data_IF_877156602395
#
_entry.id   IF_877156602395
#
_cell.length_a   1.000
_cell.length_b   1.000
_cell.length_c   1.000
_cell.angle_alpha   90.00
_cell.angle_beta   90.00
_cell.angle_gamma   90.00
#
_symmetry.space_group_name_H-M   'P 1'
#
loop_
_entity.id
_entity.type
_entity.pdbx_description
1 polymer ?
#
# COMPACT_ATOMS: atom_id res chain seq x y z
N UNK A 1 -2.42 -6.54 -1.17
CA UNK A 1 -4.27 -5.79 -1.56
C UNK A 1 -4.26 -4.81 -2.86
N UNK A 2 -4.05 -3.88 -2.48
CA UNK A 2 -4.03 -2.84 -3.57
C UNK A 2 -3.46 -3.17 -4.80
N UNK A 3 -2.46 -4.26 -5.28
CA UNK A 3 -1.72 -4.07 -6.45
C UNK A 3 -3.40 -5.19 -7.30
N UNK A 4 -3.96 -5.92 -6.27
CA UNK A 4 -4.93 -6.96 -6.49
C UNK A 4 -6.00 -6.11 -6.84
N UNK A 5 -6.68 -5.22 -6.45
CA UNK A 5 -7.86 -3.99 -6.60
C UNK A 5 -7.24 -3.76 -7.90
N UNK A 6 -6.21 -3.02 -7.96
CA UNK A 6 -5.86 -2.46 -9.52
C UNK A 6 -5.80 -3.26 -10.78
N UNK A 7 -5.27 -4.81 -10.48
CA UNK A 7 -5.11 -5.54 -11.24
C UNK A 7 -6.70 -6.02 -11.62
N UNK A 8 -8.03 -6.39 -10.64
CA UNK A 8 -9.59 -6.50 -10.94
C UNK A 8 -9.93 -5.43 -11.92
N UNK A 9 -9.09 -4.33 -12.12
CA UNK A 9 -9.91 -3.00 -12.67
C UNK A 9 -9.33 -3.09 -14.18
N UNK A 10 -8.17 -3.98 -14.48
CA UNK A 10 -7.70 -3.92 -16.21
C UNK A 10 -6.26 -2.92 -15.50
N UNK A 11 -5.34 -2.98 -14.84
CA UNK A 11 -3.91 -2.64 -14.82
C UNK A 11 -3.43 -3.75 -14.52
N UNK A 12 -2.03 -3.52 -14.79
CA UNK A 12 -0.71 -3.98 -14.47
C UNK A 12 0.03 -3.71 -13.40
N UNK A 13 0.11 -3.99 -12.15
CA UNK A 13 0.88 -3.41 -11.15
C UNK A 13 1.74 -3.71 -10.93
N UNK A 14 3.34 -2.57 -10.97
CA UNK A 14 4.36 -2.95 -10.99
C UNK A 14 4.73 -2.33 -9.70
N UNK A 15 6.14 -3.00 -8.65
CA UNK A 15 6.52 -2.32 -7.98
C UNK A 15 7.98 -2.28 -7.91
N UNK A 16 8.28 -0.62 -7.55
CA UNK A 16 9.87 -0.49 -8.07
C UNK A 16 10.38 -0.50 -6.67
N UNK A 17 11.71 -1.22 -6.94
CA UNK A 17 12.61 -1.17 -5.78
C UNK A 17 13.70 -0.01 -6.51
N UNK A 18 13.77 0.99 -5.50
CA UNK A 18 14.25 2.38 -5.52
C UNK A 18 15.85 2.12 -5.18
N UNK A 19 17.18 2.41 -5.83
CA UNK A 19 18.13 2.73 -5.80
C UNK A 19 18.57 2.68 -3.96
N UNK A 20 19.70 1.87 -3.66
CA UNK A 20 19.61 1.17 -1.94
C UNK A 20 18.79 1.35 -0.97
N UNK A 21 17.32 0.96 -1.83
CA UNK A 21 16.78 0.03 -0.58
C UNK A 21 16.48 -1.07 -1.06
N UNK A 22 16.11 -2.36 0.03
CA UNK A 22 16.00 -3.55 -0.34
C UNK A 22 17.32 -4.39 -0.45
N UNK A 23 17.99 -5.05 -1.69
CA UNK A 23 19.13 -6.04 -1.94
C UNK A 23 19.29 -5.04 -3.01
N UNK A 24 18.71 -3.77 -3.99
CA UNK A 24 19.09 -3.02 -4.91
C UNK A 24 20.45 -2.44 -4.46
N UNK A 25 21.22 -2.22 -5.87
CA UNK A 25 22.14 -1.23 -6.01
C UNK A 25 22.15 0.10 -5.43
N UNK A 26 23.34 0.75 -5.28
CA UNK A 26 23.48 2.44 -5.44
C UNK A 26 23.29 2.50 -4.02
N UNK A 27 22.81 3.99 -3.75
CA UNK A 27 22.59 4.31 -2.44
C UNK A 27 21.28 5.47 -2.67
N UNK A 28 20.89 5.07 -1.24
CA UNK A 28 19.23 5.46 -0.68
C UNK A 28 19.12 6.61 -0.69
N UNK A 29 18.50 7.32 -0.91
CA UNK A 29 18.33 8.97 -0.34
C UNK A 29 17.67 9.18 0.69
N UNK A 30 17.36 8.33 1.48
CA UNK A 30 17.30 8.17 3.13
C UNK A 30 18.81 8.69 4.10
N UNK A 31 19.90 8.45 3.82
CA UNK A 31 20.73 8.90 4.14
C UNK A 31 21.16 10.34 3.42
N UNK A 32 20.48 11.49 2.43
CA UNK A 32 21.20 12.28 2.03
C UNK A 32 20.57 13.08 3.08
N UNK A 33 21.55 14.36 3.32
CA UNK A 33 21.61 15.49 4.12
C UNK A 33 20.71 14.88 5.58
N UNK A 34 20.94 15.50 6.65
CA UNK A 34 20.50 15.26 8.15
C UNK A 34 19.55 16.11 8.37
N UNK A 35 18.66 15.98 9.64
CA UNK A 35 17.50 16.47 9.81
C UNK A 35 17.47 17.78 10.50
N UNK A 36 18.92 18.42 10.33
CA UNK A 36 18.95 20.25 10.54
C UNK A 36 19.04 20.41 8.80
N UNK A 37 19.76 19.75 8.54
CA UNK A 37 20.03 20.25 6.76
C UNK A 37 19.14 19.37 5.74
N UNK A 38 18.10 19.09 5.57
CA UNK A 38 17.69 18.10 4.90
C UNK A 38 17.53 17.96 3.20
N UNK A 39 18.14 17.65 2.32
CA UNK A 39 18.09 17.98 0.69
C UNK A 39 17.03 17.16 0.29
N UNK A 40 16.02 17.60 0.65
CA UNK A 40 14.19 17.04 0.19
C UNK A 40 14.35 17.31 -1.16
N UNK A 41 14.55 18.44 -2.09
CA UNK A 41 14.56 18.92 -3.56
C UNK A 41 15.70 17.34 -3.96
N UNK A 42 16.59 17.07 -3.81
CA UNK A 42 17.82 16.71 -4.14
C UNK A 42 17.49 14.82 -3.95
N UNK A 43 16.85 14.54 -2.98
CA UNK A 43 16.27 13.07 -2.68
C UNK A 43 14.74 12.80 -3.92
N UNK A 44 14.12 13.83 -4.00
CA UNK A 44 13.03 13.37 -4.62
C UNK A 44 13.33 14.29 -6.18
N UNK A 45 14.59 14.29 -6.70
CA UNK A 45 14.96 14.06 -8.06
C UNK A 45 15.59 12.75 -8.44
N UNK A 46 16.07 12.04 -7.30
CA UNK A 46 16.69 10.63 -7.09
C UNK A 46 15.82 9.90 -7.43
N UNK A 47 14.15 10.17 -6.75
CA UNK A 47 13.53 9.37 -6.77
C UNK A 47 12.75 8.87 -7.78
N UNK A 48 12.47 10.37 -8.17
CA UNK A 48 12.02 10.44 -9.65
C UNK A 48 13.00 9.66 -10.63
N UNK A 49 14.27 10.24 -10.94
CA UNK A 49 14.83 9.65 -11.94
C UNK A 49 15.06 8.31 -11.98
N UNK A 50 14.61 7.44 -10.75
CA UNK A 50 14.68 5.97 -10.57
C UNK A 50 13.28 5.68 -10.79
N UNK A 51 12.12 6.42 -10.72
CA UNK A 51 10.56 5.74 -10.90
C UNK A 51 10.85 6.15 -12.63
N UNK A 52 11.17 7.27 -13.59
CA UNK A 52 11.27 7.19 -14.73
C UNK A 52 11.83 6.32 -15.32
N UNK A 53 13.04 5.80 -15.21
CA UNK A 53 13.84 4.98 -15.46
C UNK A 53 12.76 3.32 -15.57
N UNK A 54 12.23 3.42 -14.51
CA UNK A 54 11.62 2.15 -14.32
C UNK A 54 10.10 1.81 -15.31
N UNK A 55 9.44 3.10 -15.47
CA UNK A 55 8.47 3.35 -16.29
C UNK A 55 9.24 3.09 -17.87
N UNK A 56 10.00 3.59 -17.88
CA UNK A 56 10.50 3.80 -19.39
C UNK A 56 10.68 2.20 -20.32
N UNK A 57 11.73 1.53 -19.06
CA UNK A 57 11.42 0.01 -19.28
C UNK A 57 10.81 -0.81 -19.57
N UNK A 58 9.65 0.05 -18.48
CA UNK A 58 7.87 -0.86 -18.08
C UNK A 58 7.49 -0.90 -19.92
N UNK A 59 7.44 0.42 -20.65
CA UNK A 59 6.92 0.99 -21.66
C UNK A 59 7.32 0.33 -22.79
N UNK A 60 8.37 -0.26 -22.87
CA UNK A 60 9.04 -1.40 -23.72
C UNK A 60 8.41 -2.92 -23.78
N UNK A 61 7.79 -3.37 -22.91
CA UNK A 61 7.20 -4.36 -22.70
C UNK A 61 5.86 -4.79 -23.17
N UNK A 62 5.68 -5.58 -23.94
CA UNK A 62 4.97 -6.11 -25.07
C UNK A 62 3.46 -6.16 -24.20
N UNK A 63 3.02 -6.51 -23.05
CA UNK A 63 1.93 -6.58 -22.13
C UNK A 63 1.53 -5.04 -22.00
N UNK A 64 2.59 -3.80 -22.06
CA UNK A 64 2.21 -2.02 -21.26
C UNK A 64 1.71 -1.64 -22.32
N UNK A 65 0.35 -0.63 -22.07
CA UNK A 65 0.17 0.48 -23.08
C UNK A 65 1.06 1.57 -22.36
N UNK A 66 1.74 1.89 -23.24
CA UNK A 66 2.93 2.86 -22.86
C UNK A 66 2.58 4.05 -22.18
N UNK A 67 0.90 4.50 -22.96
CA UNK A 67 0.80 5.75 -22.88
C UNK A 67 -0.84 5.83 -21.80
N UNK A 68 -0.41 5.00 -20.80
CA UNK A 68 -1.96 5.24 -19.99
C UNK A 68 -1.33 4.88 -18.65
N UNK A 69 -0.65 5.55 -17.84
CA UNK A 69 0.51 4.92 -16.36
C UNK A 69 0.01 5.78 -15.86
N UNK A 70 -0.24 5.26 -14.43
CA UNK A 70 -0.93 5.92 -13.29
C UNK A 70 0.59 5.77 -11.99
N UNK A 71 0.99 6.69 -11.50
CA UNK A 71 2.32 6.21 -10.59
C UNK A 71 1.09 6.44 -9.17
N UNK A 72 1.58 5.53 -8.54
CA UNK A 72 1.00 5.28 -7.03
C UNK A 72 2.49 5.52 -5.58
N UNK A 73 1.87 6.35 -4.87
CA UNK A 73 3.24 5.97 -3.91
C UNK A 73 2.36 6.42 -2.31
N UNK A 74 3.30 5.44 -1.49
CA UNK A 74 2.32 5.91 -0.34
C UNK A 74 3.99 6.16 0.53
N UNK A 75 3.57 7.16 1.56
CA UNK A 75 4.54 7.94 2.22
C UNK A 75 6.03 8.36 1.73
N UNK A 76 6.95 8.79 1.90
CA UNK A 76 8.37 8.46 1.39
C UNK A 76 8.12 8.38 -0.41
N UNK A 77 7.35 7.02 -0.98
CA UNK A 77 6.67 7.03 -2.09
C UNK A 77 5.81 8.05 -2.71
N UNK A 78 4.62 8.51 -2.08
CA UNK A 78 4.02 9.70 -2.43
C UNK A 78 4.96 10.60 -3.10
N UNK A 79 5.55 11.26 -2.04
CA UNK A 79 6.48 12.51 -2.08
C UNK A 79 7.60 11.91 -3.78
N UNK A 80 7.80 10.76 -3.59
CA UNK A 80 8.67 10.04 -4.99
C UNK A 80 8.06 10.50 -6.13
N UNK A 81 6.63 9.97 -5.88
CA UNK A 81 5.60 10.14 -7.51
C UNK A 81 5.03 11.39 -7.97
N UNK A 82 4.92 12.30 -6.68
CA UNK A 82 4.65 13.72 -7.05
C UNK A 82 6.23 14.40 -7.65
N UNK A 83 7.27 14.14 -7.21
CA UNK A 83 8.72 14.75 -7.67
C UNK A 83 8.77 13.96 -9.49
N UNK A 84 8.37 12.84 -9.42
CA UNK A 84 8.37 12.17 -10.39
C UNK A 84 7.45 12.91 -11.49
N UNK A 85 5.92 13.13 -11.24
CA UNK A 85 5.19 13.75 -11.83
C UNK A 85 5.61 15.15 -12.05
N UNK A 86 6.39 15.97 -11.47
CA UNK A 86 7.11 17.33 -11.93
C UNK A 86 7.83 17.30 -13.24
N UNK A 87 8.43 16.27 -13.50
CA UNK A 87 9.15 16.10 -14.84
C UNK A 87 8.12 15.62 -16.23
N UNK A 88 6.32 15.88 -15.89
CA UNK A 88 5.59 15.18 -16.73
C UNK A 88 5.90 13.98 -17.56
N UNK A 89 6.38 12.75 -16.86
CA UNK A 89 6.76 11.84 -18.16
C UNK A 89 6.12 11.68 -19.12
N UNK A 90 6.18 10.96 -20.36
CA UNK A 90 5.69 10.57 -21.36
C UNK A 90 4.38 9.62 -21.04
N UNK A 91 3.68 9.62 -21.36
CA UNK A 91 2.74 8.54 -20.92
C UNK A 91 1.75 8.66 -20.02
N UNK A 92 2.29 8.83 -18.41
CA UNK A 92 1.74 9.45 -17.11
C UNK A 92 0.27 9.87 -17.32
N UNK A 93 -0.54 9.51 -17.27
CA UNK A 93 -1.76 10.18 -16.72
C UNK A 93 -2.37 10.95 -16.12
N UNK A 94 -2.07 10.07 -14.58
CA UNK A 94 -2.50 10.27 -13.36
C UNK A 94 -1.49 10.38 -12.30
N UNK A 95 -1.40 10.65 -11.28
CA UNK A 95 -0.59 10.63 -9.98
C UNK A 95 -1.65 10.48 -8.35
N UNK A 96 -1.72 9.44 -7.34
CA UNK A 96 -2.11 9.09 -6.35
C UNK A 96 -1.05 9.47 -5.74
N UNK A 97 -1.50 9.85 -4.69
CA UNK A 97 -0.50 9.95 -3.14
C UNK A 97 -1.25 9.94 -2.40
N UNK A 98 -0.87 8.66 -1.63
CA UNK A 98 -1.19 8.43 -0.45
C UNK A 98 -0.46 8.60 1.35
N UNK A 99 -1.34 9.53 1.69
CA UNK A 99 -0.20 9.48 3.32
C UNK A 99 1.20 10.32 2.76
N UNK A 100 1.37 11.13 1.72
CA UNK A 100 2.69 11.20 1.27
C UNK A 100 3.34 12.39 1.92
N UNK A 101 4.58 12.05 2.30
CA UNK A 101 5.75 13.34 2.60
C UNK A 101 6.98 12.42 2.90
N UNK A 102 8.05 13.29 3.44
CA UNK A 102 9.15 12.52 3.45
C UNK A 102 9.73 13.46 4.75
N UNK A 103 10.50 12.61 5.61
CA UNK A 103 11.50 13.22 6.44
C UNK A 103 11.10 13.22 7.93
N UNK A 104 9.71 12.36 8.08
CA UNK A 104 9.12 12.05 9.64
C UNK A 104 10.13 11.71 10.53
N UNK A 105 9.89 12.27 11.67
CA UNK A 105 11.39 12.05 12.99
C UNK A 105 10.20 11.34 13.90
N UNK A 106 8.36 10.98 13.60
CA UNK A 106 7.44 10.43 14.42
C UNK A 106 6.65 11.60 15.41
N UNK A 107 5.54 11.40 16.16
CA UNK A 107 4.55 12.35 16.04
C UNK A 107 4.64 13.41 15.70
N UNK A 108 3.78 13.06 13.98
CA UNK A 108 3.63 13.92 13.04
C UNK A 108 4.72 15.14 13.20
N UNK A 109 6.21 15.06 12.96
CA UNK A 109 7.16 15.90 13.21
C UNK A 109 7.63 15.56 11.88
N UNK A 110 8.19 16.37 11.09
CA UNK A 110 9.35 16.39 9.69
C UNK A 110 10.44 17.15 10.40
N UNK A 111 11.55 16.69 9.53
CA UNK A 111 12.96 17.72 9.13
C UNK A 111 12.45 18.59 8.42
N UNK A 112 12.93 19.58 8.63
CA UNK A 112 13.17 20.87 7.74
C UNK A 112 11.78 21.43 6.88
N UNK A 113 10.96 21.29 7.61
CA UNK A 113 9.33 21.14 7.29
C UNK A 113 9.70 22.42 5.97
N UNK A 114 9.73 23.57 6.36
CA UNK A 114 9.80 25.05 5.36
C UNK A 114 10.85 24.15 3.86
N UNK A 115 11.82 23.73 3.82
CA UNK A 115 12.40 23.02 2.79
C UNK A 115 11.57 22.06 2.57
N UNK A 116 11.07 20.77 3.07
CA UNK A 116 10.03 19.79 2.06
C UNK A 116 9.00 20.58 1.78
N UNK A 117 8.10 21.93 2.00
CA UNK A 117 7.15 22.73 1.50
C UNK A 117 7.91 23.31 0.58
N UNK A 118 8.94 24.02 0.18
CA UNK A 118 9.65 24.61 -1.08
C UNK A 118 9.37 23.51 -1.93
N UNK A 119 10.30 22.10 -1.67
CA UNK A 119 9.85 21.01 -2.82
C UNK A 119 8.72 20.45 -3.69
N UNK A 120 7.69 20.67 -2.45
CA UNK A 120 6.10 20.18 -2.75
C UNK A 120 6.05 21.48 -3.91
N UNK A 121 5.92 22.88 -3.32
CA UNK A 121 5.83 23.74 -4.12
C UNK A 121 6.07 23.67 -5.71
N UNK A 122 7.51 23.59 -5.61
CA UNK A 122 8.34 23.36 -7.00
C UNK A 122 7.45 21.96 -7.98
N UNK A 123 7.05 21.40 -7.48
CA UNK A 123 6.51 20.45 -7.80
C UNK A 123 4.75 20.46 -8.09
N UNK A 124 4.44 21.18 -7.65
CA UNK A 124 3.15 21.89 -8.15
C UNK A 124 3.01 22.95 -9.27
N UNK A 125 4.19 23.87 -9.11
CA UNK A 125 4.76 24.63 -10.35
C UNK A 125 5.11 23.70 -11.71
N UNK A 126 5.52 22.71 -11.54
CA UNK A 126 5.93 22.06 -12.50
C UNK A 126 5.58 21.20 -13.44
N UNK A 127 4.68 19.89 -12.20
CA UNK A 127 3.50 19.62 -12.92
C UNK A 127 2.16 19.53 -13.79
N UNK A 128 1.79 18.83 -14.80
CA UNK A 128 1.02 19.13 -15.57
C UNK A 128 -0.35 17.93 -15.36
N UNK A 129 -0.02 17.22 -14.36
CA UNK A 129 -0.87 15.78 -14.38
C UNK A 129 -1.79 15.97 -13.41
N UNK A 130 -3.32 15.39 -13.29
CA UNK A 130 -3.65 15.41 -12.13
C UNK A 130 -3.01 14.63 -11.05
N UNK A 131 -3.58 14.61 -10.34
CA UNK A 131 -3.04 14.34 -8.85
C UNK A 131 -4.86 14.03 -7.82
N UNK A 132 -4.69 12.78 -6.61
CA UNK A 132 -5.15 12.55 -6.13
C UNK A 132 -4.28 12.48 -4.85
N UNK A 133 -4.72 13.10 -3.77
CA UNK A 133 -4.27 13.24 -2.62
C UNK A 133 -4.97 12.55 -1.37
N UNK A 134 -4.79 11.66 -0.74
CA UNK A 134 -5.36 10.80 0.52
C UNK A 134 -4.50 10.55 1.73
N UNK A 135 -5.42 11.78 2.92
CA UNK A 135 -4.74 11.23 3.75
C UNK A 135 -5.53 10.66 5.15
N UNK A 136 -5.27 10.07 5.83
CA UNK A 136 -5.93 9.13 6.73
C UNK A 136 -6.20 10.13 8.01
N UNK A 137 -7.23 10.67 8.54
CA UNK A 137 -7.88 11.26 9.67
C UNK A 137 -6.99 11.05 11.14
N UNK A 138 -6.25 10.30 11.59
CA UNK A 138 -5.20 9.41 12.33
C UNK A 138 -3.87 9.14 12.03
N UNK A 139 -3.41 9.40 11.27
CA UNK A 139 -2.00 9.28 10.30
C UNK A 139 -1.04 9.94 11.86
N UNK A 140 -0.25 9.07 12.09
CA UNK A 140 0.90 9.86 13.66
C UNK A 140 2.12 9.93 12.38
N UNK A 141 2.24 10.14 11.44
CA UNK A 141 3.95 10.30 10.57
C UNK A 141 3.46 11.53 9.78
N UNK A 142 2.30 11.24 9.09
CA UNK A 142 2.13 12.77 8.10
C UNK A 142 0.56 13.42 8.71
N UNK A 143 0.52 13.72 10.28
CA UNK A 143 -1.08 14.00 10.13
C UNK A 143 -1.95 14.91 9.35
N UNK A 144 -2.81 14.78 9.25
CA UNK A 144 -4.08 15.05 8.07
C UNK A 144 -3.53 16.76 7.95
N UNK A 145 -3.72 17.74 9.10
CA UNK A 145 -3.36 19.04 9.01
C UNK A 145 -1.95 19.31 8.17
N UNK A 146 -1.19 18.15 8.21
CA UNK A 146 0.31 18.62 7.52
C UNK A 146 0.32 17.85 6.57
N UNK A 147 -0.78 16.99 6.05
CA UNK A 147 -0.84 16.90 4.40
C UNK A 147 -1.52 17.49 3.83
N UNK A 148 -3.14 18.13 4.42
CA UNK A 148 -3.39 19.65 3.64
C UNK A 148 -2.40 20.68 3.71
N UNK A 149 -1.86 20.95 4.86
CA UNK A 149 -0.79 22.30 4.18
C UNK A 149 0.49 21.61 3.08
N UNK A 150 0.75 20.77 3.00
CA UNK A 150 1.27 19.83 1.35
C UNK A 150 0.78 19.93 0.15
N UNK A 151 -0.38 19.48 0.31
CA UNK A 151 -1.70 19.87 -0.59
C UNK A 151 -1.41 21.39 -1.17
N UNK A 152 -1.53 22.59 -0.37
CA UNK A 152 -2.31 23.58 -0.18
C UNK A 152 -0.91 24.05 -0.91
N UNK A 153 0.25 24.31 -0.42
CA UNK A 153 1.61 24.51 -1.18
C UNK A 153 1.44 23.97 -2.56
N UNK A 154 1.20 22.84 -3.16
CA UNK A 154 1.04 22.12 -4.30
C UNK A 154 0.35 23.04 -5.28
N UNK A 155 -1.17 23.42 -4.98
CA UNK A 155 -2.03 23.37 -5.51
C UNK A 155 -1.96 25.39 -5.74
N UNK A 156 -1.60 25.98 -4.78
CA UNK A 156 -1.53 27.23 -4.76
C UNK A 156 0.17 27.80 -6.10
N UNK A 157 0.45 26.58 -6.32
CA UNK A 157 1.69 27.37 -7.42
C UNK A 157 1.61 26.24 -8.85
N UNK A 158 0.07 26.03 -8.74
CA UNK A 158 0.08 25.85 -10.13
C UNK A 158 -0.18 24.35 -10.41
N UNK A 159 0.07 23.48 -9.33
CA UNK A 159 -0.48 21.85 -9.05
C UNK A 159 -2.13 21.60 -9.71
N UNK A 160 -2.58 20.51 -10.13
CA UNK A 160 -3.82 20.41 -10.11
C UNK A 160 -3.91 19.12 -9.70
N UNK A 161 -5.05 18.72 -8.63
CA UNK A 161 -5.92 17.74 -7.91
C UNK A 161 -6.79 18.01 -7.09
N UNK A 162 -6.98 16.79 -6.69
CA UNK A 162 -8.15 16.58 -5.40
C UNK A 162 -7.51 16.08 -4.27
N UNK A 163 -8.38 16.68 -3.11
CA UNK A 163 -7.75 15.93 -1.68
C UNK A 163 -9.13 15.58 -0.54
N UNK A 164 -8.44 14.44 -0.30
CA UNK A 164 -9.65 13.52 0.61
C UNK A 164 -9.24 13.05 1.41
N UNK A 165 -9.95 13.40 2.43
CA UNK A 165 -9.57 13.18 3.83
C UNK A 165 -10.13 11.58 4.11
N UNK A 166 -9.30 10.37 4.24
CA UNK A 166 -9.68 9.15 4.18
C UNK A 166 -9.86 9.08 5.94
N UNK A 167 -10.74 8.15 6.21
CA UNK A 167 -11.35 7.82 7.72
C UNK A 167 -10.37 7.46 8.55
N UNK A 168 -10.65 7.33 9.73
CA UNK A 168 -9.40 6.51 10.66
C UNK A 168 -9.42 4.94 10.05
N UNK A 169 -7.84 4.66 10.58
CA UNK A 169 -7.92 3.46 9.89
C UNK A 169 -6.64 3.02 11.32
N UNK A 170 -7.45 1.67 12.17
CA UNK A 170 -6.49 0.83 12.94
C UNK A 170 -6.02 2.26 13.88
N UNK A 171 -4.67 1.87 15.16
CA UNK A 171 -4.46 2.91 15.69
C UNK A 171 -3.91 4.30 15.13
N UNK A 172 -2.77 3.72 13.90
CA UNK A 172 -2.20 4.48 13.12
C UNK A 172 -2.51 4.51 11.85
N UNK A 173 -3.28 5.57 11.14
CA UNK A 173 -3.85 5.95 9.89
C UNK A 173 -2.75 5.83 8.73
N UNK A 174 -1.54 6.04 8.96
CA UNK A 174 -0.48 5.83 8.13
C UNK A 174 0.00 4.31 6.86
N UNK A 175 -0.66 3.36 7.66
CA UNK A 175 -1.04 2.37 7.27
C UNK A 175 -2.11 2.15 6.05
N UNK A 176 -2.88 2.66 6.31
CA UNK A 176 -4.39 2.20 5.54
C UNK A 176 -4.50 1.76 4.04
N UNK A 177 -3.84 2.42 3.25
CA UNK A 177 -3.61 2.43 1.50
C UNK A 177 -2.64 0.30 1.35
N UNK A 178 -1.71 0.49 3.41
CA UNK A 178 -1.16 -1.04 2.50
C UNK A 178 -2.30 -2.41 3.12
N UNK A 179 -3.25 -1.30 4.36
CA UNK A 179 -3.81 -2.88 5.10
C UNK A 179 -5.84 -2.48 5.29
N UNK A 180 -6.04 -1.23 5.17
CA UNK A 180 -7.65 -0.85 5.00
C UNK A 180 -8.01 -1.64 3.92
N UNK A 181 -9.44 -2.20 4.19
CA UNK A 181 -10.54 -2.83 2.71
C UNK A 181 -10.27 -2.31 1.98
N UNK A 182 -10.65 -1.90 0.28
CA UNK A 182 -10.74 -1.72 -0.52
C UNK A 182 -11.85 -0.54 -0.34
N UNK A 183 -12.93 -0.53 0.30
CA UNK A 183 -13.95 -0.04 0.39
C UNK A 183 -14.02 0.46 1.15
N UNK A 184 -12.82 1.25 1.78
CA UNK A 184 -12.36 2.59 2.59
C UNK A 184 -11.99 3.41 1.24
N UNK A 185 -11.05 3.51 0.25
CA UNK A 185 -10.27 3.84 -0.39
C UNK A 185 -10.79 4.18 -2.05
N UNK A 186 -10.76 2.63 -2.57
CA UNK A 186 -11.30 2.14 -4.07
C UNK A 186 -12.36 3.29 -4.48
N UNK A 187 -13.31 3.64 -3.89
CA UNK A 187 -14.59 4.25 -4.77
C UNK A 187 -14.45 5.76 -4.79
N UNK A 188 -13.01 6.01 -4.32
CA UNK A 188 -12.53 7.54 -4.69
C UNK A 188 -11.72 7.51 -5.34
N UNK A 189 -10.72 6.66 -5.58
CA UNK A 189 -9.40 6.15 -6.90
C UNK A 189 -10.39 6.26 -7.87
N UNK A 190 -11.31 5.37 -8.15
CA UNK A 190 -12.10 4.70 -9.10
C UNK A 190 -12.65 6.38 -9.68
N UNK A 191 -13.69 6.69 -8.48
CA UNK A 191 -13.97 8.49 -9.32
C UNK A 191 -12.58 9.00 -9.98
N UNK A 192 -12.04 8.92 -9.30
CA UNK A 192 -10.24 10.09 -9.98
C UNK A 192 -10.32 9.48 -11.49
N UNK A 193 -9.97 8.40 -11.31
CA UNK A 193 -9.57 7.55 -12.24
C UNK A 193 -10.36 7.79 -13.53
N UNK A 194 -11.65 7.70 -13.54
CA UNK A 194 -13.14 7.60 -14.14
C UNK A 194 -12.86 9.50 -14.55
N UNK A 195 -13.20 10.05 -13.89
CA UNK A 195 -12.79 11.60 -14.58
C UNK A 195 -11.12 12.03 -15.45
N UNK A 196 -10.09 11.19 -14.98
CA UNK A 196 -8.95 11.23 -15.76
C UNK A 196 -9.04 10.14 -17.10
N UNK A 197 -10.68 9.59 -17.51
CA UNK A 197 -10.66 8.75 -18.57
C UNK A 197 -10.04 6.92 -17.99
N UNK A 198 -9.31 6.79 -17.09
CA UNK A 198 -8.61 5.55 -16.95
C UNK A 198 -9.42 4.58 -16.63
N UNK A 199 -9.72 3.18 -16.63
CA UNK A 199 -9.96 2.24 -15.99
C UNK A 199 -10.48 2.29 -14.70
N UNK A 200 -11.81 1.82 -14.16
CA UNK A 200 -12.29 1.92 -13.18
C UNK A 200 -13.30 0.87 -12.45
N UNK A 201 -13.81 -0.45 -13.45
CA UNK A 201 -14.86 -0.81 -13.55
C UNK A 201 -14.31 -1.81 -13.09
N UNK A 202 -14.80 -2.81 -12.48
CA UNK A 202 -14.88 -4.11 -12.03
C UNK A 202 -14.51 -5.45 -13.30
N UNK A 203 -13.26 -5.64 -14.47
CA UNK A 203 -13.59 -6.40 -15.14
C UNK A 203 -13.35 -7.69 -15.03
N UNK A 204 -12.26 -8.42 -13.40
CA UNK A 204 -12.49 -9.56 -13.42
C UNK A 204 -12.43 -9.89 -11.73
N UNK A 205 -13.52 -10.50 -10.86
CA UNK A 205 -13.79 -10.67 -9.94
C UNK A 205 -12.31 -12.07 -9.16
N UNK A 206 -11.52 -11.50 -8.02
CA UNK A 206 -10.74 -12.09 -7.46
C UNK A 206 -12.02 -13.18 -6.91
N UNK A 207 -11.44 -15.06 -7.15
CA UNK A 207 -11.93 -15.81 -6.40
C UNK A 207 -12.09 -15.86 -5.44
N UNK A 208 -13.24 -15.81 -4.31
CA UNK A 208 -13.07 -16.41 -3.26
C UNK A 208 -12.88 -17.53 -2.72
N UNK A 209 -11.89 -18.52 -1.71
CA UNK A 209 -11.55 -19.82 -1.77
C UNK A 209 -13.02 -20.85 -1.43
N UNK A 210 -13.22 -21.80 -1.32
CA UNK A 210 -14.46 -22.66 -1.19
C UNK A 210 -13.53 -23.86 -0.44
N UNK A 211 -12.91 -23.06 0.56
CA UNK A 211 -12.91 -24.25 1.62
C UNK A 211 -13.67 -24.51 2.79
N UNK A 212 -13.81 -25.89 2.99
CA UNK A 212 -14.84 -26.27 4.26
C UNK A 212 -13.89 -25.82 5.64
N UNK A 213 -15.04 -25.00 6.82
CA UNK A 213 -13.95 -24.45 7.77
C UNK A 213 -14.16 -26.00 8.91
N UNK A 214 -12.43 -25.43 9.49
CA UNK A 214 -12.76 -26.41 10.40
C UNK A 214 -13.58 -26.99 11.64
N UNK A 215 -13.89 -28.22 11.79
CA UNK A 215 -14.95 -28.45 12.46
C UNK A 215 -14.32 -27.98 14.15
N UNK A 216 -15.20 -28.12 15.21
CA UNK A 216 -15.03 -27.47 16.30
C UNK A 216 -15.44 -25.77 16.17
N UNK A 217 -15.32 -25.22 15.31
CA UNK A 217 -15.77 -23.79 15.52
C UNK A 217 -16.68 -23.69 15.66
N UNK A 218 -16.93 -22.55 16.94
CA UNK A 218 -18.02 -21.67 17.34
C UNK A 218 -18.20 -20.86 16.21
N UNK A 219 -19.40 -19.71 16.44
CA UNK A 219 -19.72 -18.63 15.48
C UNK A 219 -18.79 -18.06 14.95
N UNK A 220 -18.14 -17.65 16.46
CA UNK A 220 -17.03 -16.16 15.49
C UNK A 220 -15.63 -16.99 15.42
N UNK A 221 -15.61 -18.41 15.48
CA UNK A 221 -14.31 -18.49 14.83
C UNK A 221 -15.07 -19.36 13.24
N UNK A 222 -15.98 -19.24 12.89
CA UNK A 222 -16.50 -19.54 11.50
C UNK A 222 -16.92 -18.02 10.92
N UNK A 223 -16.86 -16.93 11.76
CA UNK A 223 -16.90 -15.87 11.38
C UNK A 223 -15.45 -15.26 10.28
N UNK A 224 -14.78 -15.52 11.63
CA UNK A 224 -13.40 -15.06 11.79
C UNK A 224 -12.67 -16.18 10.12
N UNK A 225 -13.14 -17.40 9.95
CA UNK A 225 -12.35 -18.44 9.14
C UNK A 225 -13.20 -17.72 7.41
N UNK A 226 -14.73 -17.24 7.38
CA UNK A 226 -14.58 -16.29 6.34
C UNK A 226 -13.88 -15.27 5.82
N UNK A 227 -13.74 -14.42 7.03
CA UNK A 227 -12.53 -13.11 6.89
C UNK A 227 -11.23 -13.82 6.49
N UNK A 228 -10.62 -14.66 6.85
CA UNK A 228 -9.52 -15.48 6.24
C UNK A 228 -9.62 -16.37 4.44
N UNK A 229 -10.94 -16.65 4.23
CA UNK A 229 -11.30 -16.61 2.64
C UNK A 229 -11.30 -15.36 2.13
N UNK A 230 -11.95 -14.64 2.53
CA UNK A 230 -12.35 -13.04 2.27
C UNK A 230 -11.07 -12.56 1.68
N UNK A 231 -9.65 -12.80 2.65
CA UNK A 231 -9.32 -12.13 2.78
C UNK A 231 -7.99 -12.22 1.30
N UNK A 232 -7.92 -10.94 0.47
CA UNK A 232 -7.10 -10.88 -0.69
C UNK A 232 -5.42 -11.16 -0.65
N UNK A 233 -5.03 -11.46 0.64
CA UNK A 233 -3.62 -11.05 1.18
C UNK A 233 -2.97 -12.87 0.68
N UNK A 234 -2.44 -13.31 -0.56
CA UNK A 234 -2.04 -14.61 -0.87
C UNK A 234 -1.22 -14.95 0.38
N UNK A 235 -0.09 -14.36 1.08
CA UNK A 235 0.15 -15.38 1.87
C UNK A 235 -0.42 -15.15 3.77
N UNK A 236 -1.43 -16.36 3.67
CA UNK A 236 -1.99 -16.30 4.74
C UNK A 236 -2.03 -17.74 5.24
N UNK A 237 -2.13 -17.74 6.19
CA UNK A 237 -2.37 -19.40 7.22
C UNK A 237 -3.43 -18.93 8.15
N UNK A 238 -4.26 -20.11 8.12
CA UNK A 238 -4.96 -20.43 9.10
C UNK A 238 -4.75 -21.73 9.96
N UNK A 239 -4.10 -21.60 11.44
CA UNK A 239 -4.37 -22.72 12.60
C UNK A 239 -5.50 -23.27 13.64
N UNK A 240 -5.76 -24.19 13.95
CA UNK A 240 -6.93 -24.62 14.68
C UNK A 240 -6.07 -25.62 15.51
N UNK A 241 -6.70 -25.97 16.91
CA UNK A 241 -6.74 -27.86 16.91
C UNK A 241 -8.13 -28.38 17.09
N UNK A 242 -8.85 -27.82 16.44
CA UNK A 242 -10.33 -28.67 16.45
C UNK A 242 -11.09 -28.48 17.61
N UNK A 243 -11.25 -27.80 18.47
CA UNK A 243 -11.73 -27.32 19.75
C UNK A 243 -12.09 -26.02 19.94
N UNK A 244 -12.40 -25.33 18.95
CA UNK A 244 -12.94 -23.95 19.19
C UNK A 244 -11.62 -23.26 19.17
N UNK A 245 -9.97 -23.46 19.60
CA UNK A 245 -9.19 -22.60 19.49
C UNK A 245 -8.51 -22.49 18.03
N UNK A 246 -8.36 -21.47 17.55
CA UNK A 246 -8.24 -20.62 16.42
C UNK A 246 -7.29 -19.66 16.29
N UNK A 247 -6.13 -19.24 14.66
CA UNK A 247 -5.53 -18.61 15.07
C UNK A 247 -5.59 -18.02 13.11
N UNK A 248 -5.26 -17.02 12.78
CA UNK A 248 -4.75 -16.70 11.31
C UNK A 248 -3.95 -15.77 11.41
N UNK A 249 -2.96 -15.60 10.35
CA UNK A 249 -2.36 -14.68 10.41
C UNK A 249 -2.23 -14.14 8.70
N UNK A 250 -2.23 -12.97 8.21
CA UNK A 250 -1.62 -12.74 6.58
C UNK A 250 -0.40 -11.66 6.70
N UNK A 251 0.18 -11.46 5.43
CA UNK A 251 0.65 -10.42 5.46
C UNK A 251 2.04 -10.22 5.38
N UNK A 252 2.96 -11.50 5.41
CA UNK A 252 4.07 -12.23 5.43
C UNK A 252 4.94 -12.31 4.23
N UNK A 253 5.81 -12.63 4.40
CA UNK A 253 7.05 -12.70 3.04
C UNK A 253 7.11 -14.01 2.49
N UNK A 254 6.06 -14.80 3.16
CA UNK A 254 5.95 -16.14 2.40
C UNK A 254 5.09 -17.05 2.99
N UNK A 255 4.35 -17.88 2.93
CA UNK A 255 2.86 -18.69 3.18
C UNK A 255 3.88 -19.45 4.68
N UNK A 256 4.82 -20.18 4.66
CA UNK A 256 5.79 -20.46 6.05
C UNK A 256 5.72 -19.73 7.18
N UNK A 257 5.70 -18.19 6.57
CA UNK A 257 6.25 -17.16 7.82
C UNK A 257 4.84 -17.11 8.66
N UNK A 258 3.65 -17.47 7.75
CA UNK A 258 2.43 -17.19 7.95
C UNK A 258 1.82 -18.52 8.86
N UNK A 259 2.39 -19.38 8.65
CA UNK A 259 1.81 -20.53 8.76
C UNK A 259 2.41 -21.04 10.44
N UNK A 260 3.77 -20.80 10.53
CA UNK A 260 4.45 -20.82 11.78
C UNK A 260 3.78 -19.47 12.81
N UNK A 261 3.23 -18.23 12.49
CA UNK A 261 2.86 -17.07 13.05
C UNK A 261 1.39 -17.50 13.30
N UNK A 262 0.58 -17.65 12.75
CA UNK A 262 -0.51 -18.82 13.07
C UNK A 262 -0.50 -19.52 14.02
N UNK A 263 0.14 -20.32 13.66
CA UNK A 263 0.36 -21.58 14.47
C UNK A 263 1.07 -21.38 15.83
N UNK A 264 2.15 -20.21 16.22
CA UNK A 264 2.20 -19.51 17.54
C UNK A 264 1.50 -18.47 18.13
N UNK A 265 0.22 -17.91 17.19
CA UNK A 265 -0.78 -17.58 17.54
C UNK A 265 -1.97 -18.59 18.62
N UNK A 266 -2.22 -19.51 18.10
CA UNK A 266 -3.18 -20.67 18.30
C UNK A 266 -2.79 -21.30 19.52
N UNK A 267 -1.21 -21.39 19.26
CA UNK A 267 -1.14 -22.08 20.32
C UNK A 267 -0.88 -21.62 21.97
N UNK A 268 -0.48 -20.26 21.80
CA UNK A 268 -0.79 -19.13 22.86
C UNK A 268 -1.94 -19.30 23.32
N UNK A 269 -2.54 -19.23 22.87
CA UNK A 269 -4.12 -19.48 22.61
C UNK A 269 -4.72 -20.78 23.59
N UNK A 270 -4.44 -21.77 22.68
CA UNK A 270 -4.50 -23.30 23.24
C UNK A 270 -4.24 -23.77 24.77
N UNK A 271 -3.18 -22.52 24.94
CA UNK A 271 -2.14 -23.11 26.23
C UNK A 271 -2.93 -22.52 27.08
N UNK A 272 -3.67 -20.86 27.05
CA UNK A 272 -4.16 -20.54 27.90
C UNK A 272 -5.68 -21.07 28.38
N UNK A 273 -6.05 -22.13 27.67
CA UNK A 273 -7.17 -22.63 27.62
C UNK A 273 -6.73 -24.16 27.82
N UNK A 274 -6.01 -24.71 27.86
CA UNK A 274 -5.41 -25.85 28.50
C UNK A 274 -5.93 -26.84 27.42
N UNK A 275 -6.02 -26.57 26.04
CA UNK A 275 -6.47 -27.05 25.65
C UNK A 275 -5.87 -28.30 24.33
N UNK A 276 -6.51 -29.05 23.16
CA UNK A 276 -5.22 -29.79 22.47
C UNK A 276 -4.39 -28.92 21.40
N UNK A 277 -3.29 -29.58 21.22
CA UNK A 277 -2.11 -28.30 20.55
C UNK A 277 -2.98 -28.31 18.73
N UNK A 278 -2.66 -26.96 18.36
CA UNK A 278 -2.77 -26.65 17.21
C UNK A 278 -1.74 -27.26 15.91
N UNK A 279 -2.86 -27.36 14.88
CA UNK A 279 -2.31 -27.16 13.49
C UNK A 279 -2.37 -26.48 12.40
N UNK A 280 -1.56 -26.17 11.49
CA UNK A 280 -2.05 -25.68 10.29
C UNK A 280 -2.84 -26.17 9.80
N UNK A 281 -4.04 -25.58 9.26
CA UNK A 281 -5.12 -26.24 8.89
C UNK A 281 -5.44 -25.33 7.15
N UNK A 282 -4.89 -24.31 7.08
CA UNK A 282 -5.25 -23.95 5.65
C UNK A 282 -3.83 -22.95 5.54
N UNK A 283 -3.32 -23.13 4.57
CA UNK A 283 -2.18 -22.07 3.49
C UNK A 283 -2.61 -21.57 2.20
N UNK A 284 -2.61 -20.29 2.40
CA UNK A 284 -2.78 -19.56 1.41
C UNK A 284 -4.50 -19.75 0.40
N UNK A 285 -4.66 -20.48 -0.07
CA UNK A 285 -5.99 -20.73 -0.75
C UNK A 285 -6.34 -21.93 -0.66
N UNK A 286 -5.48 -22.92 0.27
CA UNK A 286 -5.68 -24.38 0.13
C UNK A 286 -5.72 -24.73 1.35
N UNK A 287 -6.18 -26.19 1.33
CA UNK A 287 -5.77 -27.10 2.78
C UNK A 287 -4.13 -28.16 2.49
N UNK A 288 -3.58 -27.65 3.98
CA UNK A 288 -2.47 -28.40 4.42
C UNK A 288 -2.72 -30.11 3.70
N UNK A 289 -3.61 -30.72 3.99
CA UNK A 289 -3.85 -32.21 3.76
C UNK A 289 -4.72 -32.13 2.40
N UNK A 290 -5.01 -31.28 1.44
CA UNK A 290 -5.09 -31.60 -0.06
C UNK A 290 -3.76 -31.95 -0.76
N UNK A 291 -2.96 -31.86 -0.49
CA UNK A 291 -1.41 -32.19 -1.44
C UNK A 291 -1.11 -33.21 -1.26
N UNK A 292 -1.93 -34.05 -1.12
CA UNK A 292 -1.74 -35.56 -0.79
C UNK A 292 -2.46 -36.61 -1.68
N UNK A 293 -2.65 -36.25 -2.33
CA UNK A 293 -3.51 -37.27 -3.53
C UNK A 293 -3.27 -37.07 -4.79
#
# INVERSE_FOLDING_TARGET
MAATVFARHGYAAVVVMRQGYGQSSGVSEKRDGTCLSPHHARAGRIAADDLIAALQAIQGAPWSLPDEAVLIGVSSGGFSVLAAGASNPPGVRAIINFDGGRGAKGAGKVCGKEQLLAAIKTYGSLSRLPTLWMYATNDKVFPLPLGEEFFASYIDHGGCGEFFQAPAFGEDGHTFFEWAPEEIWWGRVADFLDKNRLPSDEIISAPVPDLDPPEGLATSGKASFQKYLNSQVYEKAFATNGAGVWAWSGGHRSQDQAGKKALTRCEKMALAKKGLPCKVYAVGNTLVNAQRK
#
